data_IF_200062109805
#
_entry.id   IF_200062109805
#
_cell.length_a   1.000
_cell.length_b   1.000
_cell.length_c   1.000
_cell.angle_alpha   90.00
_cell.angle_beta   90.00
_cell.angle_gamma   90.00
#
_symmetry.space_group_name_H-M   'P 1'
#
loop_
_entity.id
_entity.type
_entity.pdbx_description
1 polymer ?
#
# COMPACT_ATOMS: atom_id res chain seq x y z
N UNK A 1 -27.83 -20.03 10.54
CA UNK A 1 -26.83 -20.12 11.73
C UNK A 1 -25.87 -19.01 11.93
N UNK A 2 -25.85 -18.20 12.94
CA UNK A 2 -24.79 -17.24 13.31
C UNK A 2 -23.43 -17.16 12.91
N UNK A 3 -22.58 -17.73 12.18
CA UNK A 3 -21.18 -17.57 11.96
C UNK A 3 -20.84 -16.52 13.31
N UNK A 4 -19.90 -17.09 13.73
CA UNK A 4 -18.97 -16.01 14.66
C UNK A 4 -17.62 -16.11 14.92
N UNK A 5 -17.13 -15.45 13.83
CA UNK A 5 -15.29 -15.76 14.20
C UNK A 5 -14.61 -15.19 15.59
N UNK A 6 -13.62 -15.86 15.86
CA UNK A 6 -12.46 -15.09 16.85
C UNK A 6 -12.17 -13.69 15.98
N UNK A 7 -12.61 -12.59 16.94
CA UNK A 7 -11.51 -11.21 16.41
C UNK A 7 -10.33 -10.98 16.72
N UNK A 8 -9.49 -12.07 17.06
CA UNK A 8 -8.60 -11.55 17.63
C UNK A 8 -6.98 -12.38 16.60
N UNK A 9 -8.17 -13.32 15.62
CA UNK A 9 -6.82 -13.95 14.85
C UNK A 9 -7.24 -14.75 13.34
N UNK A 10 -6.52 -15.42 12.47
CA UNK A 10 -7.03 -15.93 11.77
C UNK A 10 -7.84 -16.91 12.07
N UNK A 11 -8.94 -16.82 10.72
CA UNK A 11 -10.10 -18.05 11.13
C UNK A 11 -10.26 -18.84 9.69
N UNK A 12 -10.85 -20.12 9.60
CA UNK A 12 -11.80 -20.12 7.99
C UNK A 12 -12.74 -19.80 7.61
N UNK A 13 -12.76 -19.28 6.72
CA UNK A 13 -14.55 -18.39 5.70
C UNK A 13 -15.23 -20.02 6.01
N UNK A 14 -16.63 -19.25 6.62
CA UNK A 14 -17.83 -20.85 6.65
C UNK A 14 -17.83 -20.42 5.06
N UNK A 15 -18.93 -21.51 4.54
CA UNK A 15 -19.13 -22.02 2.88
C UNK A 15 -20.72 -21.84 3.08
N UNK A 16 -21.33 -20.86 2.69
CA UNK A 16 -20.82 -19.42 1.78
C UNK A 16 -19.93 -18.73 2.19
N UNK A 17 -19.44 -18.17 1.77
CA UNK A 17 -18.92 -17.19 2.10
C UNK A 17 -19.19 -16.12 2.96
N UNK A 18 -19.43 -14.91 3.75
CA UNK A 18 -20.25 -13.75 4.45
C UNK A 18 -20.02 -12.93 3.39
N UNK A 19 -20.78 -12.17 3.22
CA UNK A 19 -21.16 -10.81 2.34
C UNK A 19 -19.82 -9.89 3.04
N UNK A 20 -19.34 -8.95 2.63
CA UNK A 20 -18.06 -8.44 2.84
C UNK A 20 -18.81 -7.20 4.09
N UNK A 21 -19.81 -6.72 3.43
CA UNK A 21 -20.54 -6.09 5.13
C UNK A 21 -20.49 -6.82 6.24
N UNK A 22 -20.93 -8.15 6.57
CA UNK A 22 -20.79 -8.68 7.76
C UNK A 22 -19.29 -9.28 8.02
N UNK A 23 -18.48 -9.09 7.38
CA UNK A 23 -16.86 -9.68 8.03
C UNK A 23 -16.69 -7.88 8.32
N UNK A 24 -16.75 -7.32 7.28
CA UNK A 24 -16.47 -5.56 7.93
C UNK A 24 -16.84 -5.23 9.37
N UNK A 25 -18.06 -5.75 9.63
CA UNK A 25 -18.76 -5.30 10.89
C UNK A 25 -18.06 -6.15 12.26
N UNK A 26 -17.33 -7.31 11.90
CA UNK A 26 -16.44 -8.55 12.48
C UNK A 26 -15.09 -7.95 12.43
N UNK A 27 -14.93 -6.70 11.80
CA UNK A 27 -13.67 -5.80 11.58
C UNK A 27 -12.22 -6.93 10.97
N UNK A 28 -13.21 -8.06 9.92
CA UNK A 28 -12.29 -8.79 9.45
C UNK A 28 -12.34 -8.71 7.60
N UNK A 29 -11.29 -9.07 7.67
CA UNK A 29 -11.24 -8.94 5.68
C UNK A 29 -11.01 -10.75 5.59
N UNK A 30 -11.64 -11.37 4.40
CA UNK A 30 -11.23 -12.11 3.42
C UNK A 30 -10.19 -12.19 2.71
N UNK A 31 -9.11 -13.26 2.84
CA UNK A 31 -8.09 -13.12 2.23
C UNK A 31 -7.41 -14.67 2.35
N UNK A 32 -7.87 -15.18 0.72
CA UNK A 32 -7.57 -16.80 0.57
C UNK A 32 -8.30 -17.66 1.37
N UNK A 33 -9.84 -18.01 1.44
CA UNK A 33 -10.59 -18.43 2.23
C UNK A 33 -10.32 -18.10 3.94
N UNK A 34 -9.57 -17.87 4.11
CA UNK A 34 -9.29 -16.90 5.38
C UNK A 34 -10.08 -15.55 6.10
N UNK A 35 -10.94 -15.51 7.04
CA UNK A 35 -10.90 -13.76 7.36
C UNK A 35 -10.18 -13.94 8.46
N UNK A 36 -9.40 -12.67 8.20
CA UNK A 36 -8.35 -11.94 8.70
C UNK A 36 -8.74 -10.84 9.53
N UNK A 37 -8.07 -10.56 10.56
CA UNK A 37 -8.51 -9.15 11.81
C UNK A 37 -7.51 -8.33 10.57
N UNK A 38 -8.48 -6.65 10.26
CA UNK A 38 -8.00 -5.92 9.70
C UNK A 38 -7.33 -5.50 10.44
N UNK A 39 -6.87 -5.36 12.42
CA UNK A 39 -5.92 -4.55 12.72
C UNK A 39 -4.51 -5.35 12.53
N UNK A 40 -4.61 -6.97 12.30
CA UNK A 40 -2.97 -7.34 12.26
C UNK A 40 -2.78 -7.14 10.29
N UNK A 41 -3.82 -7.08 9.40
CA UNK A 41 -3.14 -7.23 8.53
C UNK A 41 -2.62 -5.57 8.05
N UNK A 42 -2.93 -4.95 9.38
CA UNK A 42 -2.33 -3.19 9.14
C UNK A 42 -0.77 -3.49 9.89
N UNK A 43 -0.51 -3.84 11.22
CA UNK A 43 0.57 -4.66 11.83
C UNK A 43 1.35 -5.14 11.32
N UNK A 44 1.15 -6.11 10.14
CA UNK A 44 1.60 -6.62 9.33
C UNK A 44 2.63 -5.89 8.05
N UNK A 45 1.46 -4.75 7.74
CA UNK A 45 2.00 -3.94 7.36
C UNK A 45 3.07 -3.11 7.32
N UNK A 46 3.03 -2.19 8.94
CA UNK A 46 3.95 -1.90 9.52
C UNK A 46 5.22 -2.84 9.64
N UNK A 47 5.14 -3.95 10.51
CA UNK A 47 6.21 -4.81 10.12
C UNK A 47 7.27 -5.17 9.03
N UNK A 48 6.17 -5.45 7.98
CA UNK A 48 7.30 -5.22 6.37
C UNK A 48 7.63 -4.15 5.99
N UNK A 49 7.70 -2.92 6.80
CA UNK A 49 7.59 -1.66 6.16
C UNK A 49 9.18 -1.44 6.97
N UNK A 50 9.35 -1.92 8.24
CA UNK A 50 10.44 -1.52 9.26
C UNK A 50 11.50 -2.38 8.72
N UNK A 51 10.69 -3.93 8.62
CA UNK A 51 11.26 -5.44 8.45
C UNK A 51 12.51 -5.19 7.30
N UNK A 52 13.76 -5.94 7.18
CA UNK A 52 14.84 -5.88 6.60
C UNK A 52 14.76 -6.40 5.21
N UNK A 53 14.90 -5.44 4.35
CA UNK A 53 14.85 -5.65 3.01
C UNK A 53 16.00 -6.89 2.07
N UNK A 54 15.84 -8.31 2.20
CA UNK A 54 16.21 -9.29 1.47
C UNK A 54 15.58 -10.12 0.83
N UNK A 55 17.03 -10.64 -0.63
CA UNK A 55 16.41 -11.74 -1.82
C UNK A 55 15.97 -10.88 -2.36
N UNK A 56 15.06 -9.37 -2.61
CA UNK A 56 15.22 -8.82 -3.64
C UNK A 56 13.34 -8.12 -3.23
N UNK A 57 13.28 -8.66 -1.39
CA UNK A 57 11.56 -8.32 -1.22
C UNK A 57 11.69 -8.22 0.45
N UNK A 58 10.46 -7.44 0.95
CA UNK A 58 10.72 -7.56 2.27
C UNK A 58 10.71 -8.60 3.48
N UNK A 59 10.80 -9.16 4.02
CA UNK A 59 11.15 -9.99 4.99
C UNK A 59 10.59 -10.13 6.36
N UNK A 60 9.36 -10.76 5.94
CA UNK A 60 9.10 -10.96 7.75
C UNK A 60 9.67 -12.37 8.18
N UNK A 61 9.92 -11.96 9.13
CA UNK A 61 10.74 -12.49 10.42
C UNK A 61 9.65 -14.02 10.96
N UNK A 62 10.43 -14.60 11.75
CA UNK A 62 9.80 -15.49 12.21
C UNK A 62 9.19 -14.47 13.82
N UNK A 63 9.69 -14.06 14.66
CA UNK A 63 9.32 -13.44 15.13
C UNK A 63 8.31 -12.35 15.25
N UNK A 64 8.56 -11.44 14.17
CA UNK A 64 7.06 -10.94 13.63
C UNK A 64 5.98 -11.40 13.03
N UNK A 65 6.27 -12.67 12.66
CA UNK A 65 4.80 -13.72 12.09
C UNK A 65 4.54 -14.77 13.83
N UNK A 66 5.11 -14.44 14.52
CA UNK A 66 4.79 -15.25 16.07
C UNK A 66 4.03 -13.82 16.79
N UNK A 67 4.69 -12.56 16.87
CA UNK A 67 3.67 -11.63 17.37
C UNK A 67 2.46 -11.30 16.85
N UNK A 68 2.26 -11.53 15.59
CA UNK A 68 0.98 -12.30 15.18
C UNK A 68 0.28 -13.20 15.24
N UNK A 69 0.97 -14.23 15.77
CA UNK A 69 -0.09 -15.45 16.36
C UNK A 69 -0.36 -16.54 15.04
N UNK A 70 0.58 -16.23 13.98
CA UNK A 70 0.44 -17.04 12.75
C UNK A 70 1.41 -17.73 12.64
N UNK A 71 1.10 -19.18 11.53
CA UNK A 71 1.68 -20.09 11.14
C UNK A 71 2.29 -19.38 9.88
N UNK A 72 3.73 -20.29 9.81
CA UNK A 72 4.55 -19.63 8.36
C UNK A 72 3.40 -20.01 7.40
N UNK A 73 2.69 -20.86 7.55
CA UNK A 73 1.78 -21.24 6.17
C UNK A 73 0.30 -20.48 6.32
N UNK A 74 -0.29 -20.16 7.10
CA UNK A 74 -1.00 -18.61 7.20
C UNK A 74 -0.33 -17.52 6.44
N UNK A 75 0.78 -17.23 7.36
CA UNK A 75 1.76 -16.19 6.73
C UNK A 75 2.12 -15.65 5.20
N UNK A 76 2.56 -17.03 4.52
CA UNK A 76 2.15 -17.14 3.72
C UNK A 76 1.20 -17.00 2.31
N UNK A 77 0.12 -17.57 2.68
CA UNK A 77 -1.50 -17.33 2.24
C UNK A 77 -1.90 -16.39 2.15
N UNK A 78 -1.90 -15.37 3.31
CA UNK A 78 -2.27 -13.73 3.71
C UNK A 78 -0.88 -12.96 2.69
N UNK A 79 0.04 -13.32 2.56
CA UNK A 79 0.63 -12.39 1.87
C UNK A 79 0.46 -12.66 0.20
N UNK A 80 0.72 -13.63 -0.50
CA UNK A 80 -0.17 -14.39 -1.35
C UNK A 80 -1.47 -13.75 -2.16
N UNK A 81 -2.79 -13.42 -0.99
CA UNK A 81 -3.72 -13.16 -1.16
C UNK A 81 -3.39 -11.58 -1.00
N UNK A 82 -2.96 -10.80 -0.16
CA UNK A 82 -2.61 -9.99 -0.42
C UNK A 82 -2.13 -8.88 -1.87
N UNK A 83 -1.54 -10.16 -2.75
CA UNK A 83 -0.76 -9.43 -3.69
C UNK A 83 0.44 -9.49 -4.07
N UNK A 84 1.26 -10.35 -2.50
CA UNK A 84 2.61 -10.26 -2.66
C UNK A 84 3.18 -11.70 -3.29
N UNK A 85 4.52 -11.62 -4.27
CA UNK A 85 5.01 -12.94 -4.41
C UNK A 85 6.32 -13.19 -3.96
N UNK A 86 6.98 -14.18 -3.50
CA UNK A 86 7.99 -14.66 -3.30
C UNK A 86 9.20 -13.76 -4.18
N UNK A 87 10.00 -12.97 -4.46
CA UNK A 87 11.16 -12.12 -5.24
C UNK A 87 12.39 -13.57 -4.84
N UNK A 88 12.44 -14.71 -4.14
CA UNK A 88 13.53 -15.64 -4.69
C UNK A 88 12.77 -17.34 -4.81
N UNK A 89 13.08 -17.79 -4.87
CA UNK A 89 12.83 -19.49 -5.11
C UNK A 89 13.46 -19.65 -3.12
N UNK A 90 12.19 -20.27 -2.48
CA UNK A 90 12.46 -21.01 -1.36
C UNK A 90 13.25 -21.65 -1.10
N UNK A 91 14.29 -22.17 -0.85
CA UNK A 91 15.46 -22.79 -0.04
C UNK A 91 15.30 -22.95 1.32
N UNK A 92 15.44 -24.14 2.26
CA UNK A 92 15.98 -24.34 2.99
C UNK A 92 16.60 -23.56 3.95
N UNK A 93 16.18 -23.04 4.97
CA UNK A 93 16.89 -21.71 6.03
C UNK A 93 17.32 -20.62 5.38
N UNK A 94 16.65 -20.43 4.79
CA UNK A 94 17.05 -18.60 3.28
C UNK A 94 15.49 -17.94 3.44
N UNK A 95 15.35 -16.81 3.79
CA UNK A 95 14.28 -15.80 4.42
C UNK A 95 13.90 -15.95 3.03
N UNK A 96 12.82 -15.92 3.19
CA UNK A 96 12.05 -15.07 1.28
C UNK A 96 11.79 -13.75 1.69
N UNK A 97 11.95 -13.09 0.53
CA UNK A 97 11.97 -11.92 0.33
C UNK A 97 10.35 -11.78 -0.49
N UNK A 98 9.73 -10.84 -0.07
CA UNK A 98 8.21 -10.74 -0.06
C UNK A 98 7.88 -9.30 -1.03
N UNK A 99 8.07 -9.53 -2.56
CA UNK A 99 7.51 -8.31 -3.13
C UNK A 99 6.29 -8.58 -3.78
N UNK A 100 5.50 -7.33 -3.66
CA UNK A 100 4.42 -6.72 -4.13
C UNK A 100 4.56 -6.97 -5.71
N UNK A 101 3.71 -7.66 -6.04
CA UNK A 101 3.13 -7.91 -7.69
C UNK A 101 3.16 -6.56 -7.81
N UNK A 102 4.22 -6.06 -8.60
CA UNK A 102 3.87 -4.37 -9.41
C UNK A 102 2.77 -4.69 -9.89
N UNK A 103 1.90 -3.66 -9.82
CA UNK A 103 0.48 -3.10 -9.90
C UNK A 103 0.58 -2.53 -11.19
N UNK A 104 0.11 -3.26 -12.49
CA UNK A 104 0.66 -3.12 -13.54
C UNK A 104 0.80 -2.04 -14.05
N UNK A 105 2.19 -1.44 -14.10
CA UNK A 105 2.11 0.21 -14.67
C UNK A 105 0.78 0.58 -15.22
N UNK A 106 0.37 1.64 -14.26
CA UNK A 106 -0.85 1.76 -14.80
C UNK A 106 -1.11 2.57 -16.39
N UNK A 107 -1.12 1.83 -16.95
CA UNK A 107 -0.78 2.19 -18.92
C UNK A 107 -1.54 3.96 -18.78
N UNK A 108 -0.25 4.69 -19.22
CA UNK A 108 -0.64 6.39 -18.34
C UNK A 108 -1.86 6.52 -19.44
N UNK A 109 -2.77 7.02 -18.65
CA UNK A 109 -3.88 7.69 -19.15
C UNK A 109 -3.79 8.38 -20.21
N UNK A 110 -4.31 8.28 -21.22
CA UNK A 110 -4.40 8.59 -22.41
C UNK A 110 -4.31 9.81 -22.60
N UNK A 111 -3.43 10.52 -23.60
CA UNK A 111 -3.95 11.97 -24.64
C UNK A 111 -4.89 13.10 -23.66
N UNK A 112 -4.22 13.71 -23.02
CA UNK A 112 -4.77 14.83 -22.75
C UNK A 112 -5.96 15.79 -23.55
N UNK A 113 -6.91 15.41 -23.16
CA UNK A 113 -8.08 16.14 -24.46
C UNK A 113 -8.33 17.41 -24.51
N UNK A 114 -8.18 18.33 -25.63
CA UNK A 114 -7.44 19.69 -25.64
C UNK A 114 -8.91 20.34 -24.89
N UNK A 115 -9.80 19.72 -25.21
CA UNK A 115 -11.57 20.55 -24.21
C UNK A 115 -11.98 20.03 -23.44
N UNK A 116 -10.69 19.71 -22.11
CA UNK A 116 -10.62 19.43 -20.60
C UNK A 116 -11.41 20.47 -20.01
N UNK A 117 -12.32 20.43 -19.26
CA UNK A 117 -12.53 21.51 -18.49
C UNK A 117 -11.12 22.36 -17.26
N UNK A 118 -10.43 20.78 -16.91
CA UNK A 118 -9.24 20.96 -16.34
C UNK A 118 -8.07 21.28 -16.90
N UNK A 119 -8.04 21.45 -18.54
CA UNK A 119 -7.20 21.88 -19.38
C UNK A 119 -6.41 22.76 -19.20
N UNK A 120 -7.21 24.12 -18.80
CA UNK A 120 -6.76 25.48 -18.50
C UNK A 120 -5.58 25.22 -16.74
N UNK A 121 -6.09 24.50 -16.33
CA UNK A 121 -5.35 24.29 -15.35
C UNK A 121 -4.14 23.57 -15.52
N UNK A 122 -3.65 22.74 -15.97
CA UNK A 122 -2.92 22.11 -16.71
C UNK A 122 -1.77 22.99 -17.46
N UNK A 123 -1.78 24.04 -17.78
CA UNK A 123 -1.39 25.07 -19.05
C UNK A 123 -0.80 26.21 -17.82
N UNK A 124 -1.37 26.54 -16.66
CA UNK A 124 -0.86 26.98 -15.32
C UNK A 124 1.10 26.53 -14.70
N UNK A 125 0.68 25.44 -14.76
CA UNK A 125 1.88 24.69 -13.73
C UNK A 125 3.26 25.04 -15.03
N UNK A 126 3.15 24.67 -16.63
CA UNK A 126 3.88 25.18 -17.92
C UNK A 126 4.05 26.58 -17.69
N UNK A 127 3.73 27.23 -17.05
CA UNK A 127 4.27 28.94 -17.26
C UNK A 127 5.60 29.05 -16.81
N UNK A 128 6.60 29.74 -17.05
CA UNK A 128 7.78 29.77 -16.95
C UNK A 128 8.34 31.51 -16.13
N UNK A 129 9.00 31.28 -15.21
CA UNK A 129 8.43 32.21 -14.09
C UNK A 129 8.91 33.53 -14.40
N UNK A 130 8.12 34.55 -13.86
CA UNK A 130 7.50 35.50 -14.47
C UNK A 130 9.31 36.36 -13.95
N UNK A 131 9.47 36.88 -14.99
CA UNK A 131 10.77 37.83 -15.52
C UNK A 131 10.85 39.32 -14.78
N UNK A 132 11.30 39.38 -13.58
CA UNK A 132 11.38 40.55 -12.53
C UNK A 132 11.87 41.88 -13.86
N UNK A 133 10.84 42.66 -13.62
CA UNK A 133 10.77 44.02 -13.76
C UNK A 133 12.15 44.72 -13.42
N UNK A 134 12.94 45.82 -14.17
CA UNK A 134 13.91 46.50 -13.04
C UNK A 134 13.37 47.52 -12.37
N UNK A 135 13.43 47.99 -11.07
CA UNK A 135 13.15 48.87 -10.20
C UNK A 135 13.45 49.95 -10.43
N UNK A 136 12.92 50.74 -11.12
CA UNK A 136 12.96 52.52 -11.31
C UNK A 136 13.93 53.09 -9.87
N UNK A 137 15.22 53.13 -10.07
CA UNK A 137 15.67 54.28 -9.27
C UNK A 137 15.20 55.42 -9.22
N UNK A 138 14.56 56.08 -7.76
CA UNK A 138 13.97 57.11 -7.83
C UNK A 138 15.44 58.15 -7.18
N UNK A 139 15.55 58.77 -7.82
CA UNK A 139 16.76 59.93 -7.58
C UNK A 139 16.38 60.66 -6.09
N UNK A 140 16.88 60.62 -4.96
CA UNK A 140 16.93 61.28 -3.92
C UNK A 140 17.23 62.67 -4.39
N UNK A 141 16.56 63.60 -3.80
CA UNK A 141 16.00 65.65 -3.39
C UNK A 141 17.35 65.52 -2.66
N UNK A 142 18.42 66.33 -3.14
CA UNK A 142 19.07 67.21 -2.13
C UNK A 142 18.50 68.63 -1.49
N UNK A 143 18.44 68.44 0.10
CA UNK A 143 18.03 69.13 1.09
C UNK A 143 19.99 69.94 1.18
N UNK A 144 19.47 71.25 1.19
CA UNK A 144 20.39 71.97 1.76
C UNK A 144 20.45 72.52 3.33
#
# INVERSE_FOLDING_TARGET
GGWRPPADGLSRLPQPTPPPRVLAAHGLRAVRGLAAPVEQLEALEDLLRIGPIQNGGAVLSDAARETLGWSAEDAATILRGLGFAPANKPKPNEPIGWRRRSERKAEPTGTLRPHSPFAALAALKDQPAPKRRPRRRRKKAAAS
#
